data_IF_894665490690
#
_entry.id   IF_894665490690
#
_cell.length_a   1.000
_cell.length_b   1.000
_cell.length_c   1.000
_cell.angle_alpha   90.00
_cell.angle_beta   90.00
_cell.angle_gamma   90.00
#
_symmetry.space_group_name_H-M   'P 1'
#
loop_
_entity.id
_entity.type
_entity.pdbx_description
1 polymer ?
#
# COMPACT_ATOMS: atom_id res chain seq x y z
N UNK A 1 13.43 3.28 18.00
CA UNK A 1 12.26 3.73 18.41
C UNK A 1 10.89 2.79 17.70
N UNK A 2 10.04 2.24 18.24
CA UNK A 2 9.41 1.10 17.76
C UNK A 2 8.21 1.60 17.26
N UNK A 3 7.76 2.80 17.69
CA UNK A 3 6.38 3.74 17.14
C UNK A 3 7.22 3.94 15.76
N UNK A 4 7.87 4.84 15.70
CA UNK A 4 8.55 5.58 14.70
C UNK A 4 8.57 4.19 13.42
N UNK A 5 9.32 3.31 13.39
CA UNK A 5 9.78 2.20 12.61
C UNK A 5 8.10 1.96 12.11
N UNK A 6 7.17 1.45 13.03
CA UNK A 6 6.20 0.84 12.58
C UNK A 6 4.97 2.24 11.59
N UNK A 7 5.31 3.07 11.90
CA UNK A 7 4.52 4.16 11.19
C UNK A 7 5.39 4.44 9.98
N UNK A 8 7.18 4.46 9.49
CA UNK A 8 7.67 4.48 7.97
C UNK A 8 6.92 2.89 7.55
N UNK A 9 7.30 2.12 8.08
CA UNK A 9 6.53 0.38 7.38
C UNK A 9 5.33 1.28 6.71
N UNK A 10 4.22 1.25 7.23
CA UNK A 10 2.98 1.85 7.16
C UNK A 10 2.99 2.81 5.84
N UNK A 11 4.10 3.88 5.92
CA UNK A 11 4.23 4.89 4.92
C UNK A 11 4.93 4.49 3.68
N UNK A 12 5.72 3.37 3.46
CA UNK A 12 6.67 3.36 2.55
C UNK A 12 5.33 1.50 2.26
N UNK A 13 5.02 1.29 2.57
CA UNK A 13 3.67 0.14 2.19
C UNK A 13 2.37 1.25 1.33
N UNK A 14 2.54 2.64 1.95
CA UNK A 14 1.43 3.18 0.89
C UNK A 14 1.59 4.04 -0.48
N UNK A 15 3.06 3.98 -0.70
CA UNK A 15 3.52 4.28 -1.69
C UNK A 15 3.50 3.30 -2.54
N UNK A 16 4.08 1.92 -2.32
CA UNK A 16 3.92 0.44 -2.73
C UNK A 16 3.02 0.30 -3.21
N UNK A 17 1.71 0.84 -2.56
CA UNK A 17 0.26 0.16 -2.86
C UNK A 17 -0.14 0.94 -4.32
N UNK A 18 0.49 2.59 -3.96
CA UNK A 18 0.04 3.68 -4.97
C UNK A 18 0.85 3.03 -6.46
N UNK A 19 1.64 2.40 -6.18
CA UNK A 19 2.36 2.11 -7.78
C UNK A 19 1.86 1.04 -8.45
N UNK A 20 0.88 0.08 -7.53
CA UNK A 20 0.52 -1.05 -7.96
C UNK A 20 -0.90 -0.65 -7.98
N UNK A 21 -1.89 0.04 -7.64
CA UNK A 21 -2.86 0.85 -8.38
C UNK A 21 -2.87 1.31 -9.07
N UNK A 22 -1.91 1.98 -10.09
CA UNK A 22 -1.84 2.54 -10.73
C UNK A 22 -1.36 2.10 -12.34
N UNK A 23 -0.33 0.79 -11.53
CA UNK A 23 -0.31 -0.40 -12.99
C UNK A 23 -1.75 -0.88 -13.38
N UNK A 24 -2.41 -1.43 -12.13
CA UNK A 24 -3.27 -2.26 -12.14
C UNK A 24 -4.64 -1.54 -13.03
N UNK A 25 -5.07 -0.47 -12.48
CA UNK A 25 -6.25 0.36 -12.66
C UNK A 25 -6.24 1.75 -13.83
N UNK A 26 -4.49 2.36 -14.28
CA UNK A 26 -4.25 3.45 -14.92
C UNK A 26 -3.41 4.41 -14.33
N UNK A 27 -2.99 5.07 -15.34
CA UNK A 27 -2.20 6.40 -14.53
C UNK A 27 -2.51 7.58 -14.03
N UNK A 28 -4.14 7.58 -14.46
CA UNK A 28 -5.55 8.46 -13.80
C UNK A 28 -5.00 8.37 -12.24
N UNK A 29 -5.23 7.32 -12.07
CA UNK A 29 -5.30 6.93 -10.05
C UNK A 29 -4.02 8.15 -9.59
N UNK A 30 -4.40 8.83 -8.97
CA UNK A 30 -3.65 9.97 -8.35
C UNK A 30 -3.85 9.81 -6.65
N UNK A 31 -3.00 10.08 -5.63
CA UNK A 31 -3.44 10.45 -4.44
C UNK A 31 -4.45 11.79 -4.09
N UNK A 32 -5.34 11.28 -3.47
CA UNK A 32 -6.66 12.75 -3.20
C UNK A 32 -6.61 12.63 -1.74
N UNK A 33 -6.21 11.80 -0.71
CA UNK A 33 -5.45 11.77 0.46
C UNK A 33 -4.84 10.54 1.39
N UNK A 34 -4.23 10.73 2.77
CA UNK A 34 -3.89 9.40 2.97
C UNK A 34 -3.99 9.46 4.44
N UNK A 35 -3.81 8.70 5.15
CA UNK A 35 -3.81 8.48 6.76
C UNK A 35 -2.68 6.78 6.70
N UNK A 36 -2.01 7.25 7.63
CA UNK A 36 -0.73 6.80 8.04
C UNK A 36 -0.76 6.56 9.57
N UNK A 37 -0.86 5.37 10.22
CA UNK A 37 -0.31 5.03 11.86
C UNK A 37 0.47 3.54 11.78
N UNK A 38 0.66 3.41 13.03
CA UNK A 38 1.62 2.68 13.33
C UNK A 38 0.83 1.15 12.67
N UNK A 39 1.22 0.17 11.75
CA UNK A 39 0.43 -1.18 11.70
C UNK A 39 -0.56 -0.73 10.70
N UNK A 40 -1.05 0.66 10.26
CA UNK A 40 -2.21 1.08 9.60
C UNK A 40 -2.43 1.67 8.81
N UNK A 41 -3.03 1.88 7.38
CA UNK A 41 -2.70 3.05 6.47
C UNK A 41 -4.11 2.82 5.72
N UNK A 42 -4.47 3.91 5.47
CA UNK A 42 -5.79 4.24 4.29
C UNK A 42 -5.13 4.97 3.21
N UNK A 43 -5.64 4.82 2.01
CA UNK A 43 -5.53 5.76 1.13
C UNK A 43 -6.66 5.81 0.02
N UNK A 44 -6.49 7.59 -0.30
CA UNK A 44 -7.91 7.69 -1.12
C UNK A 44 -6.79 8.23 -2.53
N UNK A 45 -7.89 7.88 -3.59
CA UNK A 45 -7.06 8.15 -4.58
C UNK A 45 -9.06 8.25 -5.81
N UNK A 46 -8.15 8.92 -7.22
CA UNK A 46 -9.01 8.94 -8.41
C UNK A 46 -9.64 7.62 -8.59
N UNK A 47 -10.76 7.17 -8.77
CA UNK A 47 -11.22 6.22 -10.03
C UNK A 47 -12.74 6.62 -9.80
N UNK A 48 -12.94 6.10 -11.18
CA UNK A 48 -14.75 6.28 -11.15
C UNK A 48 -14.93 5.33 -11.17
N UNK A 49 -14.72 3.98 -11.31
CA UNK A 49 -15.31 2.86 -10.72
C UNK A 49 -15.19 2.06 -9.33
N UNK A 50 -15.91 0.99 -8.91
CA UNK A 50 -15.97 -0.32 -8.32
C UNK A 50 -14.40 -0.84 -8.74
N UNK A 51 -13.72 -1.39 -8.06
CA UNK A 51 -12.20 -1.99 -8.13
C UNK A 51 -12.98 -3.07 -7.94
N UNK A 52 -12.91 -4.51 -8.78
CA UNK A 52 -13.38 -5.30 -8.86
C UNK A 52 -12.41 -6.63 -7.73
N UNK A 53 -13.23 -7.28 -7.18
CA UNK A 53 -12.31 -8.03 -6.29
C UNK A 53 -11.54 -8.89 -6.83
N UNK A 54 -10.84 -9.50 -8.69
CA UNK A 54 -9.81 -9.70 -8.85
C UNK A 54 -8.95 -8.42 -8.96
N UNK A 55 -9.20 -7.50 -9.14
CA UNK A 55 -8.24 -6.56 -9.59
C UNK A 55 -7.35 -6.02 -8.28
N UNK A 56 -8.42 -5.86 -7.28
CA UNK A 56 -7.89 -5.98 -5.88
C UNK A 56 -6.86 -7.18 -5.27
N UNK A 57 -7.32 -8.41 -5.75
CA UNK A 57 -6.34 -9.20 -5.68
C UNK A 57 -5.09 -8.88 -6.36
N UNK A 58 -5.27 -8.39 -7.58
CA UNK A 58 -3.97 -8.10 -8.70
C UNK A 58 -3.54 -7.56 -7.60
N UNK A 59 -3.82 -6.00 -7.30
CA UNK A 59 -3.05 -4.90 -6.41
C UNK A 59 -2.34 -5.14 -5.39
N UNK A 60 -3.10 -6.10 -4.91
CA UNK A 60 -2.72 -6.79 -3.58
C UNK A 60 -1.25 -7.85 -3.56
N UNK A 61 -1.56 -8.65 -4.38
CA UNK A 61 -0.43 -9.87 -4.53
C UNK A 61 0.88 -8.92 -5.29
N UNK A 62 0.98 -7.68 -6.50
CA UNK A 62 1.80 -6.95 -6.78
C UNK A 62 2.53 -6.46 -6.26
N UNK A 63 1.45 -5.81 -5.20
CA UNK A 63 2.32 -4.96 -3.65
C UNK A 63 2.88 -6.00 -2.67
N UNK A 64 2.30 -7.25 -2.13
CA UNK A 64 3.37 -8.02 -1.50
C UNK A 64 4.57 -8.88 -2.40
N UNK A 65 4.92 -8.60 -3.54
CA UNK A 65 5.57 -9.11 -4.72
C UNK A 65 6.93 -8.26 -4.27
N UNK A 66 6.44 -6.57 -4.40
CA UNK A 66 7.47 -5.75 -4.23
C UNK A 66 7.87 -6.16 -2.94
N UNK A 67 7.05 -5.83 -1.69
CA UNK A 67 7.75 -5.81 -0.38
C UNK A 67 8.58 -7.61 -0.41
N UNK A 68 8.85 -8.61 -0.91
CA UNK A 68 9.30 -9.49 -0.50
C UNK A 68 10.59 -9.33 -1.72
N UNK A 69 10.84 -8.56 -2.66
CA UNK A 69 11.62 -8.84 -3.62
C UNK A 69 12.66 -7.80 -2.85
N UNK A 70 12.98 -7.10 -1.70
CA UNK A 70 13.61 -6.77 -0.79
C UNK A 70 14.34 -5.00 -1.54
N UNK A 71 13.57 -4.02 -2.37
CA UNK A 71 13.69 -3.40 -2.97
C UNK A 71 14.43 -2.07 -1.90
N UNK A 72 15.43 -1.38 -2.37
CA UNK A 72 16.21 -0.62 -1.85
C UNK A 72 15.17 0.51 -1.97
N UNK A 73 15.02 1.60 -0.47
CA UNK A 73 14.52 2.72 -0.10
C UNK A 73 15.35 3.42 -0.21
N UNK A 74 15.60 4.48 -1.32
CA UNK A 74 16.35 5.76 -0.99
C UNK A 74 15.41 7.03 -1.35
N UNK A 75 16.32 7.92 -0.70
CA UNK A 75 15.75 9.32 -0.47
C UNK A 75 16.48 10.52 -1.23
N UNK A 76 16.49 11.52 -1.80
CA UNK A 76 17.42 12.47 -2.85
C UNK A 76 16.69 13.76 -2.72
N UNK A 77 17.21 14.77 -2.68
CA UNK A 77 16.90 16.15 -2.63
C UNK A 77 17.47 16.47 -4.15
N UNK A 78 16.39 17.13 -4.77
CA UNK A 78 16.76 17.80 -6.02
C UNK A 78 15.84 18.81 -6.53
N UNK A 79 16.37 19.60 -7.62
CA UNK A 79 15.41 20.43 -7.93
C UNK A 79 14.03 20.04 -8.85
N UNK A 80 12.66 20.39 -8.47
CA UNK A 80 11.56 19.51 -8.98
C UNK A 80 11.06 19.88 -10.04
N UNK A 81 11.71 20.54 -11.37
CA UNK A 81 11.91 20.02 -12.61
C UNK A 81 12.78 18.85 -13.18
N UNK A 82 13.82 19.06 -12.45
CA UNK A 82 14.37 17.37 -12.21
C UNK A 82 14.16 15.89 -12.01
N UNK A 83 13.17 16.43 -11.02
CA UNK A 83 12.49 15.22 -10.34
C UNK A 83 11.20 14.70 -11.51
N UNK A 84 10.74 16.07 -11.85
CA UNK A 84 9.27 15.62 -12.92
C UNK A 84 10.07 15.10 -14.19
N UNK A 85 11.14 15.20 -14.98
CA UNK A 85 11.95 15.12 -16.23
C UNK A 85 12.45 13.31 -15.90
N UNK A 86 12.54 12.94 -14.06
CA UNK A 86 13.02 11.74 -14.08
C UNK A 86 11.78 10.94 -13.60
N UNK A 87 10.37 11.29 -13.85
CA UNK A 87 9.19 10.67 -13.27
C UNK A 87 8.68 10.64 -12.64
N UNK A 88 9.19 11.42 -11.38
CA UNK A 88 8.66 11.52 -10.19
C UNK A 88 6.93 11.81 -9.67
N UNK A 89 6.64 11.15 -9.53
CA UNK A 89 5.32 11.53 -8.76
C UNK A 89 4.70 12.88 -8.06
N UNK A 90 3.90 13.57 -8.37
CA UNK A 90 3.97 15.02 -7.48
C UNK A 90 2.55 14.83 -7.13
N UNK A 91 1.99 15.12 -5.47
CA UNK A 91 0.51 15.22 -5.24
C UNK A 91 0.08 16.83 -6.19
N UNK A 92 -1.24 16.24 -6.15
CA UNK A 92 -2.56 17.51 -7.29
C UNK A 92 -3.01 18.37 -5.68
N UNK A 93 -2.34 19.99 -6.15
CA UNK A 93 -2.78 20.36 -5.38
C UNK A 93 -1.38 20.96 -4.58
N UNK A 94 -0.40 20.55 -4.08
CA UNK A 94 0.68 20.79 -3.71
C UNK A 94 1.11 22.22 -4.25
N UNK A 95 1.79 22.83 -3.25
CA UNK A 95 3.06 24.06 -3.90
C UNK A 95 4.23 23.66 -3.04
N UNK A 96 5.03 23.28 -4.15
CA UNK A 96 6.36 22.47 -4.04
C UNK A 96 7.50 23.65 -3.71
N UNK A 97 8.40 23.73 -3.04
CA UNK A 97 9.69 24.94 -3.42
C UNK A 97 10.20 23.89 -4.53
N UNK A 98 11.45 24.75 -5.06
CA UNK A 98 12.71 24.74 -5.77
C UNK A 98 13.21 23.44 -5.33
N UNK A 99 13.36 22.72 -4.47
CA UNK A 99 13.90 22.10 -4.51
C UNK A 99 12.86 20.98 -3.25
N UNK A 100 13.32 19.92 -3.82
CA UNK A 100 12.00 18.32 -3.37
C UNK A 100 12.74 17.62 -3.19
N UNK A 101 12.13 16.60 -1.94
CA UNK A 101 12.93 15.46 -1.72
C UNK A 101 11.67 14.38 -2.65
N UNK A 102 12.69 13.49 -2.93
CA UNK A 102 12.36 12.09 -4.03
C UNK A 102 12.83 11.10 -3.46
N UNK A 103 11.66 10.11 -2.76
CA UNK A 103 11.80 8.65 -2.52
C UNK A 103 11.75 7.85 -3.59
N UNK A 104 12.56 6.83 -3.66
CA UNK A 104 12.64 5.77 -5.01
C UNK A 104 12.48 4.42 -3.95
N UNK A 105 11.30 3.42 -4.58
CA UNK A 105 11.46 1.86 -4.03
C UNK A 105 11.93 1.53 -5.41
N UNK A 106 13.09 1.34 -5.28
CA UNK A 106 13.80 0.62 -6.42
C UNK A 106 13.56 0.91 -7.51
N UNK A 107 12.59 0.72 -8.48
CA UNK A 107 12.73 1.21 -10.29
C UNK A 107 10.74 0.70 -10.19
N UNK A 108 9.90 0.66 -8.68
CA UNK A 108 8.58 0.33 -8.92
C UNK A 108 7.80 1.62 -8.44
N UNK A 109 8.83 2.52 -7.39
CA UNK A 109 7.61 4.23 -6.75
C UNK A 109 8.98 4.99 -7.12
N UNK A 110 8.60 5.85 -7.51
CA UNK A 110 9.18 7.50 -7.69
C UNK A 110 8.14 8.44 -6.93
N UNK A 111 8.69 9.06 -5.73
CA UNK A 111 7.34 9.98 -5.52
C UNK A 111 8.05 11.01 -4.91
N UNK A 112 7.02 12.33 -4.77
CA UNK A 112 7.38 13.42 -4.41
C UNK A 112 7.25 12.91 -2.74
N UNK A 113 7.75 12.96 -1.97
CA UNK A 113 7.49 12.69 0.01
C UNK A 113 8.74 13.10 0.47
N UNK A 114 8.21 14.26 1.82
CA UNK A 114 8.98 14.52 3.02
C UNK A 114 8.62 13.42 3.94
N UNK A 115 7.91 12.39 4.32
CA UNK A 115 8.30 11.42 5.56
C UNK A 115 9.35 10.57 5.63
N UNK A 116 8.89 9.51 6.54
CA UNK A 116 9.78 9.00 7.00
C UNK A 116 9.26 7.47 6.65
N UNK A 117 10.16 6.56 5.91
CA UNK A 117 10.43 5.48 5.65
C UNK A 117 11.56 4.31 5.75
N UNK A 118 11.20 3.17 5.65
CA UNK A 118 12.58 1.69 6.09
C UNK A 118 13.05 2.12 5.17
N UNK A 119 14.09 1.45 5.41
CA UNK A 119 15.83 1.18 3.91
C UNK A 119 15.64 0.05 3.38
N UNK A 120 14.39 -0.86 3.20
CA UNK A 120 14.13 -1.94 2.06
C UNK A 120 12.40 -2.52 2.55
N UNK A 121 12.23 -2.96 1.40
CA UNK A 121 10.96 -2.74 0.87
C UNK A 121 10.32 -4.14 2.17
N UNK A 122 11.13 -5.28 2.18
CA UNK A 122 10.82 -6.38 3.34
C UNK A 122 11.27 -5.70 4.67
N UNK A 123 11.56 -4.92 4.75
CA UNK A 123 11.61 -4.40 6.16
C UNK A 123 9.53 -4.04 6.87
N UNK A 124 8.82 -3.94 5.60
CA UNK A 124 7.47 -3.71 5.79
C UNK A 124 7.01 -5.43 6.49
N UNK A 125 7.70 -6.19 5.82
CA UNK A 125 6.70 -7.65 6.29
C UNK A 125 5.59 -7.78 5.07
N UNK A 126 4.28 -8.04 5.73
CA UNK A 126 2.83 -7.75 5.04
C UNK A 126 2.26 -6.57 4.55
N UNK A 127 1.85 -6.73 3.43
CA UNK A 127 -0.01 -5.47 3.63
C UNK A 127 -0.53 -6.47 3.21
N UNK A 128 -2.25 -5.87 3.82
CA UNK A 128 -3.25 -7.04 4.07
C UNK A 128 -3.86 -5.50 3.65
N UNK A 129 -4.78 -6.46 2.90
CA UNK A 129 -6.44 -5.38 2.17
C UNK A 129 -7.63 -5.42 3.33
N UNK A 130 -7.93 -4.65 4.46
CA UNK A 130 -9.23 -4.42 4.93
C UNK A 130 -10.26 -4.31 4.20
N UNK A 131 -10.47 -3.10 3.66
CA UNK A 131 -11.77 -2.73 3.24
C UNK A 131 -11.15 -1.64 1.65
N UNK A 132 -12.52 -1.98 0.47
CA UNK A 132 -11.96 -1.08 -0.82
C UNK A 132 -13.83 -0.42 -0.85
N UNK A 133 -13.66 1.43 -0.89
CA UNK A 133 -14.57 1.79 -0.49
C UNK A 133 -15.20 3.52 -1.37
N UNK A 134 -16.49 3.69 -1.99
CA UNK A 134 -16.06 5.05 -2.72
C UNK A 134 -16.41 6.22 -1.59
N UNK A 135 -15.75 7.15 -1.63
CA UNK A 135 -15.43 8.64 -0.24
C UNK A 135 -16.39 9.21 -1.26
N UNK A 136 -16.44 9.43 -2.31
CA UNK A 136 -17.32 10.43 -2.91
C UNK A 136 -17.36 10.24 -4.29
N UNK A 137 -17.76 11.38 -5.27
CA UNK A 137 -17.57 11.33 -6.76
C UNK A 137 -15.93 10.62 -6.94
N UNK A 138 -16.10 9.91 -8.24
CA UNK A 138 -14.71 9.69 -8.43
C UNK A 138 -13.34 9.78 -7.71
N UNK A 139 -14.26 9.36 -6.43
CA UNK A 139 -12.80 8.65 -5.66
C UNK A 139 -13.11 7.38 -4.72
N UNK A 140 -12.17 6.52 -4.66
CA UNK A 140 -11.93 5.51 -3.57
C UNK A 140 -11.02 5.50 -2.77
N UNK A 141 -11.49 4.61 -2.24
CA UNK A 141 -10.49 4.76 -0.30
C UNK A 141 -10.22 2.65 -0.55
N UNK A 142 -8.64 2.69 -0.11
CA UNK A 142 -8.40 1.67 0.30
C UNK A 142 -8.15 1.53 2.14
N UNK A 143 -8.12 0.43 2.85
CA UNK A 143 -7.63 0.89 4.25
C UNK A 143 -7.54 -0.51 4.35
N UNK A 144 -5.90 -0.47 4.72
CA UNK A 144 -5.21 -1.89 4.74
C UNK A 144 -4.28 -1.69 6.63
N UNK A 145 -3.50 -2.48 6.33
CA UNK A 145 -2.62 -3.38 7.44
C UNK A 145 -1.28 -3.42 6.85
N UNK A 146 -0.16 -3.05 8.04
CA UNK A 146 1.04 -3.46 7.36
C UNK A 146 1.78 -4.28 8.76
N UNK A 147 2.77 -5.33 8.63
CA UNK A 147 3.76 -5.75 9.51
C UNK A 147 3.14 -6.42 10.31
N UNK A 148 3.47 -6.04 11.75
CA UNK A 148 3.10 -6.84 12.39
C UNK A 148 1.23 -7.47 12.30
N UNK A 149 0.71 -6.49 12.60
CA UNK A 149 -0.44 -6.35 12.61
C UNK A 149 -1.03 -6.70 11.16
N UNK A 150 -0.59 -6.51 10.09
CA UNK A 150 -1.23 -7.86 8.69
C UNK A 150 -1.37 -9.11 9.45
N UNK A 151 -0.12 -9.68 9.92
CA UNK A 151 0.06 -10.75 10.52
C UNK A 151 -0.53 -11.38 11.22
N UNK A 152 -1.06 -10.50 12.49
CA UNK A 152 -2.02 -11.05 13.60
C UNK A 152 -3.44 -11.17 13.06
N UNK A 153 -3.69 -10.17 12.17
CA UNK A 153 -4.87 -9.99 11.14
C UNK A 153 -4.85 -11.56 10.63
N UNK A 154 -3.90 -11.87 9.59
CA UNK A 154 -3.86 -13.06 9.03
C UNK A 154 -4.24 -14.28 9.55
N UNK A 155 -3.13 -14.28 10.78
CA UNK A 155 -3.47 -15.51 12.01
C UNK A 155 -4.47 -15.68 12.61
N UNK A 156 -5.06 -14.84 13.02
CA UNK A 156 -6.71 -14.67 13.27
C UNK A 156 -7.70 -15.24 12.48
N UNK A 157 -7.22 -14.40 11.43
CA UNK A 157 -8.04 -15.31 9.87
C UNK A 157 -8.51 -16.56 9.80
N UNK A 158 -6.90 -16.94 9.86
CA UNK A 158 -6.86 -18.64 9.93
C UNK A 158 -7.21 -19.47 11.00
N UNK A 159 -6.84 -19.14 12.07
CA UNK A 159 -7.93 -19.55 13.58
C UNK A 159 -8.94 -19.91 13.38
N UNK A 160 -9.88 -18.90 13.27
CA UNK A 160 -11.47 -18.89 12.98
C UNK A 160 -12.15 -19.76 11.62
N UNK A 161 -11.26 -19.73 10.42
CA UNK A 161 -10.91 -20.59 9.50
C UNK A 161 -10.97 -22.21 10.09
N UNK A 162 -10.06 -22.46 10.82
CA UNK A 162 -9.60 -23.86 11.17
C UNK A 162 -11.01 -24.27 12.36
N UNK A 163 -11.13 -23.33 12.94
CA UNK A 163 -12.10 -23.52 14.00
C UNK A 163 -13.94 -23.64 13.26
N UNK A 164 -14.05 -23.22 12.35
CA UNK A 164 -15.26 -23.11 11.80
C UNK A 164 -15.03 -24.41 10.95
N UNK A 165 -13.77 -25.28 10.51
CA UNK A 165 -13.28 -26.86 9.97
C UNK A 165 -13.84 -27.63 10.81
N UNK A 166 -13.28 -27.37 12.01
CA UNK A 166 -13.62 -28.58 12.81
C UNK A 166 -15.23 -28.59 13.22
N UNK A 167 -15.64 -27.33 13.46
CA UNK A 167 -17.24 -27.51 13.62
C UNK A 167 -18.03 -28.11 12.91
N UNK A 168 -17.58 -27.69 11.40
CA UNK A 168 -18.23 -28.26 10.27
C UNK A 168 -17.60 -29.99 10.17
N UNK A 169 -16.89 -30.56 10.60
CA UNK A 169 -16.23 -31.89 11.17
C UNK A 169 -15.42 -32.48 9.46
N UNK A 170 -14.77 -31.14 8.45
CA UNK A 170 -14.76 -31.57 7.41
C UNK A 170 -12.86 -30.38 7.00
N UNK A 171 -12.30 -31.18 6.00
CA UNK A 171 -11.09 -30.57 6.15
C UNK A 171 -10.93 -28.99 5.37
N UNK A 172 -9.96 -28.12 5.96
CA UNK A 172 -9.73 -26.95 6.22
C UNK A 172 -9.68 -26.18 4.37
N UNK A 173 -9.53 -27.43 3.49
CA UNK A 173 -9.79 -26.74 2.02
C UNK A 173 -10.90 -27.29 1.46
N UNK A 174 -12.20 -27.61 1.89
CA UNK A 174 -13.14 -28.70 2.05
C UNK A 174 -14.33 -27.33 2.52
N UNK A 175 -13.69 -26.36 3.32
CA UNK A 175 -14.61 -25.43 3.66
C UNK A 175 -15.51 -24.80 3.19
N UNK A 176 -15.21 -24.00 1.86
CA UNK A 176 -16.07 -23.41 1.02
C UNK A 176 -17.05 -24.14 0.54
N UNK A 177 -17.25 -25.65 0.51
CA UNK A 177 -18.01 -26.44 -0.29
C UNK A 177 -18.96 -26.58 0.60
N UNK A 178 -19.01 -26.36 1.94
CA UNK A 178 -19.83 -26.71 2.74
C UNK A 178 -20.51 -25.58 2.95
#
# INVERSE_FOLDING_TARGET
DSFRRSVSKSHTSAHIVHSSLRQILGNHVAQAGSYVAPGRFRFDFSHSEKVSSEQLSEIFTLSNKNVFQDLDVSTKVMNIDDAKKEGALAFFGDKYEDDVRVVNIGEFSKELCGGTHVGNSNEIGLIVLLNESSIGSNLRRVEMLSGYEAYDFMTNAYNSYKSVSNILKTNIDDVPSK
#
